data_IF_916308077846
#
_entry.id   IF_916308077846
#
_cell.length_a   1.000
_cell.length_b   1.000
_cell.length_c   1.000
_cell.angle_alpha   90.00
_cell.angle_beta   90.00
_cell.angle_gamma   90.00
#
_symmetry.space_group_name_H-M   'P 1'
#
loop_
_entity.id
_entity.type
_entity.pdbx_description
1 polymer ?
#
# COMPACT_ATOMS: atom_id res chain seq x y z
N UNK A 1 15.55 -1.83 -21.19
CA UNK A 1 15.39 -2.55 -19.80
C UNK A 1 15.18 -2.00 -18.88
N UNK A 2 13.91 -2.35 -17.96
CA UNK A 2 13.21 -1.44 -16.71
C UNK A 2 14.22 -0.82 -15.90
N UNK A 3 14.49 0.21 -15.56
CA UNK A 3 15.49 1.18 -14.61
C UNK A 3 15.22 1.09 -13.47
N UNK A 4 14.77 -0.24 -13.06
CA UNK A 4 13.68 -0.71 -11.62
C UNK A 4 13.71 -2.24 -11.61
N UNK A 5 13.67 -2.67 -10.47
CA UNK A 5 13.64 -3.66 -10.28
C UNK A 5 12.05 -4.55 -9.16
N UNK A 6 11.43 -5.12 -8.94
CA UNK A 6 10.14 -5.49 -7.92
C UNK A 6 10.94 -6.76 -7.58
N UNK A 7 10.62 -7.07 -6.41
CA UNK A 7 10.94 -8.55 -5.64
C UNK A 7 9.85 -8.76 -4.65
N UNK A 8 9.32 -9.77 -4.07
CA UNK A 8 9.42 -10.06 -2.84
C UNK A 8 10.07 -9.54 -1.65
N UNK A 9 9.65 -8.92 -0.23
CA UNK A 9 10.78 -8.44 0.37
C UNK A 9 10.53 -9.80 1.41
N UNK A 10 12.31 -10.01 1.75
CA UNK A 10 12.60 -11.21 2.93
C UNK A 10 13.32 -10.26 4.49
N UNK A 11 13.26 -11.32 4.98
CA UNK A 11 13.60 -10.47 6.72
C UNK A 11 14.28 -9.45 6.67
N UNK A 12 15.55 -10.00 5.76
CA UNK A 12 16.58 -9.10 6.15
C UNK A 12 15.97 -7.39 5.39
N UNK A 13 15.50 -7.44 4.77
CA UNK A 13 14.36 -5.77 4.06
C UNK A 13 14.04 -5.48 5.33
N UNK A 14 13.58 -6.17 6.54
CA UNK A 14 13.08 -5.43 7.22
C UNK A 14 12.78 -3.41 7.71
N UNK A 15 14.07 -3.56 8.07
CA UNK A 15 14.70 -2.15 8.79
C UNK A 15 14.60 -0.96 7.52
N UNK A 16 14.78 -1.74 6.18
CA UNK A 16 14.71 -1.06 4.50
C UNK A 16 13.45 -0.45 4.49
N UNK A 17 12.19 -1.68 4.44
CA UNK A 17 10.52 -1.49 4.10
C UNK A 17 10.54 -0.58 5.15
N UNK A 18 11.19 -0.09 6.91
CA UNK A 18 10.22 0.45 7.56
C UNK A 18 10.56 1.81 7.52
N UNK A 19 12.16 2.09 7.17
CA UNK A 19 12.21 3.00 6.88
C UNK A 19 12.10 4.03 6.04
N UNK A 20 11.67 3.05 4.31
CA UNK A 20 11.24 3.96 3.16
C UNK A 20 9.39 3.92 3.52
N UNK A 21 9.14 3.28 4.20
CA UNK A 21 7.14 3.52 4.77
C UNK A 21 7.20 4.40 5.51
N UNK A 22 7.40 4.64 6.11
CA UNK A 22 7.53 6.08 7.57
C UNK A 22 8.23 7.56 6.72
N UNK A 23 9.32 7.07 5.86
CA UNK A 23 9.51 8.22 5.20
C UNK A 23 8.77 8.99 3.77
N UNK A 24 8.18 7.63 3.33
CA UNK A 24 7.07 7.67 2.23
C UNK A 24 5.52 8.52 2.86
N UNK A 25 5.34 7.68 4.15
CA UNK A 25 4.42 8.35 4.61
C UNK A 25 3.66 10.11 5.00
N UNK A 26 5.19 10.35 5.64
CA UNK A 26 5.82 11.49 6.18
C UNK A 26 5.74 12.62 5.26
N UNK A 27 6.12 12.27 3.98
CA UNK A 27 6.22 12.78 2.47
C UNK A 27 5.06 13.79 2.36
N UNK A 28 3.85 12.41 2.24
CA UNK A 28 2.68 12.34 1.86
C UNK A 28 1.46 12.87 2.57
N UNK A 29 1.61 12.49 4.05
CA UNK A 29 0.54 13.01 4.95
C UNK A 29 1.34 13.68 6.37
N UNK A 30 2.31 14.33 6.34
CA UNK A 30 3.00 15.04 7.33
C UNK A 30 2.41 16.89 7.34
N UNK A 31 2.15 17.21 5.83
CA UNK A 31 1.92 18.47 5.64
C UNK A 31 0.25 18.44 6.19
N UNK A 32 -0.05 17.66 6.15
CA UNK A 32 -2.01 17.38 6.52
C UNK A 32 -2.20 16.89 8.29
N UNK A 33 -1.08 16.30 8.67
CA UNK A 33 -1.39 15.47 10.08
C UNK A 33 -0.75 16.27 11.35
N UNK A 34 -0.55 16.69 12.10
CA UNK A 34 -0.07 17.88 13.06
C UNK A 34 0.98 16.47 14.27
N UNK A 35 1.64 16.97 14.89
CA UNK A 35 2.82 16.46 16.18
C UNK A 35 1.69 16.47 17.24
N UNK A 36 1.92 15.49 18.02
CA UNK A 36 2.96 14.58 17.77
C UNK A 36 2.09 13.22 17.26
N UNK A 37 0.97 13.43 16.55
CA UNK A 37 0.15 12.36 16.34
C UNK A 37 0.84 11.59 15.41
N UNK A 38 1.27 12.63 14.31
CA UNK A 38 2.01 11.92 13.17
C UNK A 38 3.59 11.01 14.02
N UNK A 39 3.82 11.55 14.95
CA UNK A 39 5.03 10.63 15.81
C UNK A 39 4.91 9.00 15.81
N UNK A 40 3.15 9.94 16.65
CA UNK A 40 2.95 8.08 17.37
C UNK A 40 2.30 7.37 16.38
N UNK A 41 2.10 7.95 15.72
CA UNK A 41 1.44 6.52 14.44
C UNK A 41 2.31 6.30 13.50
N UNK A 42 3.61 6.90 13.67
CA UNK A 42 4.86 6.28 12.80
C UNK A 42 5.47 5.19 13.29
N UNK A 43 5.93 5.56 14.75
CA UNK A 43 6.19 4.51 15.88
C UNK A 43 5.69 2.68 15.90
N UNK A 44 4.34 3.08 15.91
CA UNK A 44 3.12 2.42 16.14
C UNK A 44 3.26 1.20 14.55
N UNK A 45 3.21 2.12 13.53
CA UNK A 45 2.91 1.48 12.29
C UNK A 45 3.94 1.00 11.49
N UNK A 46 5.36 1.72 11.55
CA UNK A 46 6.39 1.04 10.79
C UNK A 46 7.69 0.70 11.60
N UNK A 47 7.50 0.00 12.87
CA UNK A 47 8.52 -0.45 13.48
C UNK A 47 9.24 -1.66 12.79
N UNK A 48 10.31 -1.59 13.04
CA UNK A 48 10.85 -2.95 11.87
C UNK A 48 10.30 -3.78 12.28
N UNK A 49 10.08 -4.22 13.73
CA UNK A 49 9.82 -5.72 14.36
C UNK A 49 8.52 -6.23 13.96
N UNK A 50 7.54 -4.78 13.54
CA UNK A 50 6.29 -5.12 12.81
C UNK A 50 6.17 -5.25 11.19
N UNK A 51 7.08 -4.88 11.04
CA UNK A 51 7.80 -4.63 9.69
C UNK A 51 8.14 -6.34 9.44
N UNK A 52 9.28 -7.14 9.87
CA UNK A 52 9.12 -8.34 10.28
C UNK A 52 8.39 -9.54 10.14
N UNK A 53 7.41 -9.34 11.23
CA UNK A 53 6.66 -9.70 11.58
C UNK A 53 5.41 -9.81 10.34
N UNK A 54 5.01 -9.08 9.87
CA UNK A 54 4.45 -9.08 8.50
C UNK A 54 4.98 -9.53 7.41
N UNK A 55 6.71 -9.48 7.25
CA UNK A 55 7.29 -10.17 5.99
C UNK A 55 6.93 -11.58 6.59
N UNK A 56 7.20 -12.42 7.41
CA UNK A 56 7.05 -13.71 7.88
C UNK A 56 5.53 -14.22 7.94
N UNK A 57 4.49 -13.29 8.11
CA UNK A 57 2.82 -14.26 7.82
C UNK A 57 2.95 -14.35 6.74
N UNK A 58 2.11 -15.58 6.48
CA UNK A 58 1.70 -16.10 5.09
C UNK A 58 0.74 -15.20 4.41
N UNK A 59 -0.36 -15.12 5.33
CA UNK A 59 -1.31 -14.22 4.51
C UNK A 59 -1.17 -13.01 4.29
N UNK A 60 0.31 -12.34 3.70
CA UNK A 60 0.88 -11.16 3.80
C UNK A 60 1.68 -11.13 2.72
N UNK A 61 1.57 -10.34 1.46
CA UNK A 61 2.35 -10.18 0.64
C UNK A 61 3.18 -8.59 0.79
N UNK A 62 4.22 -8.30 0.71
CA UNK A 62 5.05 -6.66 0.94
C UNK A 62 6.40 -7.34 -0.27
N UNK A 63 5.87 -6.12 -1.41
CA UNK A 63 6.95 -5.68 -2.46
C UNK A 63 8.11 -4.81 -2.01
N UNK A 64 8.98 -4.53 -2.71
CA UNK A 64 10.05 -3.65 -2.84
C UNK A 64 10.37 -3.48 -4.07
N UNK A 65 10.54 -2.02 -4.32
CA UNK A 65 10.98 -1.79 -5.75
C UNK A 65 12.42 -0.72 -5.42
N UNK A 66 13.49 -1.36 -5.86
CA UNK A 66 14.79 -0.67 -6.15
C UNK A 66 15.32 -0.17 -7.47
N UNK A 67 15.57 0.84 -7.58
CA UNK A 67 16.48 1.44 -8.47
C UNK A 67 17.73 0.35 -8.94
N UNK A 68 18.26 0.62 -10.29
CA UNK A 68 19.45 0.11 -10.49
C UNK A 68 21.01 0.26 -9.43
N UNK A 69 20.59 0.85 -8.52
CA UNK A 69 21.70 1.67 -7.49
C UNK A 69 21.33 0.43 -6.16
N UNK A 70 20.05 -0.38 -6.37
CA UNK A 70 19.75 -0.71 -5.14
C UNK A 70 18.95 0.00 -4.09
N UNK A 71 18.63 0.81 -4.60
CA UNK A 71 18.12 2.24 -3.93
C UNK A 71 16.37 1.85 -3.71
N UNK A 72 16.13 1.49 -2.76
CA UNK A 72 14.54 1.46 -1.94
C UNK A 72 13.74 2.55 -2.86
N UNK A 73 12.61 2.76 -3.60
CA UNK A 73 12.28 4.02 -4.17
C UNK A 73 10.50 3.54 -4.07
N UNK A 74 10.22 2.05 -4.02
CA UNK A 74 8.59 2.15 -4.06
C UNK A 74 8.06 0.71 -2.85
N UNK A 75 6.90 0.75 -2.39
CA UNK A 75 6.81 -0.47 -2.32
C UNK A 75 5.33 -1.11 -1.80
N UNK A 76 4.78 -1.87 -1.77
CA UNK A 76 3.58 -2.33 -1.51
C UNK A 76 3.51 -3.22 -0.58
N UNK A 77 2.46 -3.30 0.57
CA UNK A 77 2.00 -4.41 1.35
C UNK A 77 0.61 -4.58 1.18
N UNK A 78 0.50 -6.01 0.76
CA UNK A 78 -0.90 -6.40 0.76
C UNK A 78 -1.53 -7.75 1.79
N UNK A 79 -2.70 -8.02 2.09
CA UNK A 79 -3.04 -9.04 2.82
C UNK A 79 -3.89 -9.50 2.32
N UNK A 80 -4.20 -11.16 3.12
CA UNK A 80 -5.59 -11.82 2.76
C UNK A 80 -7.04 -11.15 3.56
N UNK A 81 -7.89 -10.54 3.27
CA UNK A 81 -8.98 -10.11 3.66
C UNK A 81 -10.19 -11.14 3.99
N UNK A 82 -9.93 -11.33 5.02
CA UNK A 82 -11.30 -12.58 5.41
C UNK A 82 -12.46 -11.52 5.76
N UNK A 83 -12.46 -10.75 5.87
CA UNK A 83 -14.05 -9.85 5.88
C UNK A 83 -14.35 -8.05 5.76
N UNK A 84 -14.01 -8.42 4.23
CA UNK A 84 -14.00 -6.94 3.40
C UNK A 84 -14.66 -5.84 3.66
N UNK A 85 -14.68 -4.71 3.37
CA UNK A 85 -16.13 -4.18 3.77
C UNK A 85 -17.09 -3.75 2.90
N UNK A 86 -18.11 -3.31 3.79
CA UNK A 86 -19.35 -3.47 2.69
C UNK A 86 -18.95 -2.88 1.13
N UNK A 87 -19.76 -2.96 0.24
CA UNK A 87 -19.23 -2.93 -0.87
C UNK A 87 -18.57 -3.74 -1.77
N UNK A 88 -17.51 -4.35 -0.96
CA UNK A 88 -16.33 -5.23 -1.61
C UNK A 88 -17.35 -6.63 -2.11
N UNK A 89 -17.17 -6.93 -3.63
CA UNK A 89 -17.83 -8.41 -3.72
C UNK A 89 -17.17 -9.11 -4.24
N UNK A 90 -16.90 -9.99 -3.28
CA UNK A 90 -16.05 -11.27 -3.94
C UNK A 90 -15.96 -12.58 -2.79
N UNK A 91 -15.28 -13.82 -2.91
CA UNK A 91 -15.55 -14.83 -2.39
C UNK A 91 -14.18 -14.75 -1.48
N UNK A 92 -12.95 -13.94 -1.89
CA UNK A 92 -11.73 -13.75 -1.42
C UNK A 92 -11.43 -12.63 -2.11
N UNK A 93 -11.13 -11.77 -0.81
CA UNK A 93 -10.67 -10.39 -1.24
C UNK A 93 -9.06 -10.61 -0.83
N UNK A 94 -8.81 -9.78 -1.14
CA UNK A 94 -7.15 -9.37 -1.26
C UNK A 94 -7.29 -7.68 -0.97
N UNK A 95 -6.31 -7.32 0.40
CA UNK A 95 -6.61 -5.91 0.62
C UNK A 95 -5.17 -5.80 0.15
N UNK A 96 -4.76 -4.28 -0.83
CA UNK A 96 -3.62 -3.33 -0.59
C UNK A 96 -3.96 -2.54 0.69
N UNK A 97 -3.11 -2.71 1.25
CA UNK A 97 -3.08 -1.71 2.63
C UNK A 97 -2.38 -0.48 2.53
N UNK A 98 -1.03 -0.90 1.87
CA UNK A 98 0.29 0.00 1.41
C UNK A 98 -0.14 0.38 0.07
N UNK A 99 0.09 1.37 -0.53
CA UNK A 99 1.03 1.22 -1.84
C UNK A 99 1.48 2.97 -1.96
N UNK A 100 3.53 2.89 -2.19
CA UNK A 100 3.72 4.20 -2.20
C UNK A 100 4.58 3.75 -2.88
N UNK A 101 4.67 5.20 -3.81
CA UNK A 101 5.80 5.08 -4.72
C UNK A 101 6.56 6.44 -4.85
N UNK A 102 8.21 6.50 -4.10
CA UNK A 102 8.96 8.15 -4.19
C UNK A 102 8.12 8.66 -5.11
N UNK A 103 8.28 10.37 -4.68
CA UNK A 103 7.46 11.58 -5.50
C UNK A 103 8.62 11.81 -6.41
N UNK A 104 9.98 11.49 -6.59
CA UNK A 104 10.91 11.98 -7.11
C UNK A 104 10.99 11.00 -8.32
N UNK A 105 10.41 9.58 -8.40
CA UNK A 105 10.17 8.44 -9.00
C UNK A 105 9.05 8.09 -9.78
N UNK A 106 8.08 9.30 -9.59
CA UNK A 106 6.54 9.14 -10.19
C UNK A 106 6.38 9.01 -11.79
N UNK A 107 6.02 9.25 -12.59
CA UNK A 107 5.37 9.18 -14.13
C UNK A 107 6.46 8.13 -14.92
N UNK A 108 7.10 7.46 -14.34
CA UNK A 108 8.58 6.08 -14.97
C UNK A 108 7.81 5.13 -14.77
N UNK A 109 6.14 4.97 -14.72
CA UNK A 109 5.62 3.39 -14.97
C UNK A 109 5.54 2.16 -13.87
N UNK A 110 6.40 2.66 -12.71
CA UNK A 110 6.85 2.19 -11.28
C UNK A 110 5.45 1.82 -10.23
N UNK A 111 4.46 2.64 -10.66
CA UNK A 111 3.61 2.41 -10.18
C UNK A 111 2.54 1.43 -10.42
N UNK A 112 2.18 1.70 -11.73
CA UNK A 112 1.33 0.54 -12.54
C UNK A 112 2.00 -1.15 -12.85
N UNK A 113 3.25 -0.87 -12.66
CA UNK A 113 4.09 -2.35 -12.61
C UNK A 113 4.23 -2.39 -11.07
N UNK A 114 4.17 -2.15 -10.34
CA UNK A 114 3.87 -2.57 -9.00
C UNK A 114 2.66 -3.36 -8.98
N UNK A 115 1.68 -1.95 -9.12
CA UNK A 115 -0.02 -2.71 -9.40
C UNK A 115 0.12 -4.34 -9.91
N UNK A 116 0.57 -4.13 -11.27
CA UNK A 116 0.25 -5.72 -11.82
C UNK A 116 0.99 -6.57 -10.90
N UNK A 117 2.08 -6.25 -10.67
CA UNK A 117 2.87 -7.70 -9.36
C UNK A 117 1.52 -7.69 -8.27
N UNK A 118 1.25 -6.81 -7.70
CA UNK A 118 0.31 -7.09 -6.72
C UNK A 118 -1.66 -7.52 -7.34
N UNK A 119 -1.86 -7.57 -8.88
CA UNK A 119 -2.85 -8.32 -9.36
C UNK A 119 -2.15 -9.61 -9.44
N UNK A 120 -1.08 -9.88 -9.73
CA UNK A 120 -0.50 -11.25 -9.99
C UNK A 120 -0.96 -12.08 -8.44
N UNK A 121 -0.13 -11.76 -7.61
CA UNK A 121 -0.10 -11.64 -6.14
C UNK A 121 -1.54 -12.60 -6.10
N UNK A 122 -2.50 -11.53 -5.82
CA UNK A 122 -4.06 -11.27 -6.06
C UNK A 122 -4.32 -12.93 -6.42
N UNK A 123 -4.76 -13.09 -8.02
CA UNK A 123 -4.20 -14.20 -8.87
C UNK A 123 -3.58 -15.50 -8.52
N UNK A 124 -2.32 -15.23 -7.68
CA UNK A 124 -1.94 -16.60 -7.89
C UNK A 124 -2.70 -17.34 -6.33
N UNK A 125 -3.06 -16.38 -4.65
CA UNK A 125 -3.41 -16.79 -4.19
C UNK A 125 -4.85 -16.99 -3.81
N UNK A 126 -5.47 -16.88 -5.35
CA UNK A 126 -7.18 -17.15 -5.84
C UNK A 126 -7.89 -16.45 -5.30
N UNK A 127 -7.47 -14.87 -5.23
CA UNK A 127 -8.55 -13.87 -5.01
C UNK A 127 -8.80 -13.43 -6.29
N UNK A 128 -10.39 -13.54 -6.26
CA UNK A 128 -11.42 -12.77 -7.11
C UNK A 128 -11.53 -11.54 -7.25
N UNK A 129 -11.15 -10.38 -5.98
CA UNK A 129 -11.31 -9.20 -5.91
C UNK A 129 -10.14 -8.96 -5.20
N UNK A 130 -9.78 -7.90 -5.64
CA UNK A 130 -8.56 -6.85 -4.94
C UNK A 130 -9.21 -5.66 -4.57
N UNK A 131 -8.92 -4.86 -3.60
CA UNK A 131 -9.55 -3.20 -2.53
C UNK A 131 -8.57 -2.84 -1.35
N UNK A 132 -8.68 -1.81 -2.01
CA UNK A 132 -7.94 -0.78 -0.93
C UNK A 132 -8.92 0.50 -0.21
N UNK A 133 -8.40 1.28 0.61
CA UNK A 133 -8.97 2.31 1.16
C UNK A 133 -8.16 3.29 0.78
N UNK A 134 -8.72 4.48 0.33
CA UNK A 134 -8.24 5.63 0.08
C UNK A 134 -8.43 7.02 0.34
N UNK A 135 -7.73 7.93 0.75
CA UNK A 135 -8.04 9.24 1.32
C UNK A 135 -8.86 9.87 0.14
N UNK A 136 -9.95 10.50 0.54
CA UNK A 136 -11.37 11.32 -0.71
C UNK A 136 -10.40 12.47 -0.67
N UNK A 137 -9.59 13.13 -0.20
CA UNK A 137 -9.11 14.32 -0.70
C UNK A 137 -7.61 14.36 -1.41
N UNK A 138 -7.15 12.88 -1.63
CA UNK A 138 -5.91 12.72 -2.44
C UNK A 138 -6.49 12.22 -3.87
N UNK A 139 -7.27 13.28 -5.00
CA UNK A 139 -7.22 12.82 -6.48
C UNK A 139 -6.33 12.13 -7.44
N UNK A 140 -5.29 12.62 -6.88
CA UNK A 140 -4.04 12.06 -7.98
C UNK A 140 -3.64 10.31 -7.34
N UNK A 141 -3.82 10.01 -6.02
CA UNK A 141 -4.19 8.33 -5.88
C UNK A 141 -5.37 7.88 -6.27
N UNK A 142 -6.07 8.52 -6.07
CA UNK A 142 -7.79 7.92 -6.62
C UNK A 142 -7.56 7.50 -8.20
N UNK A 143 -7.67 8.99 -8.82
CA UNK A 143 -7.18 8.96 -10.24
C UNK A 143 -6.34 7.69 -10.78
N UNK A 144 -5.31 7.46 -10.01
CA UNK A 144 -4.26 6.45 -10.10
C UNK A 144 -5.29 5.23 -10.03
N UNK A 145 -5.55 4.45 -9.29
CA UNK A 145 -6.44 3.39 -9.03
C UNK A 145 -7.62 3.60 -9.98
N UNK A 146 -8.33 4.37 -10.28
CA UNK A 146 -9.30 4.42 -11.13
C UNK A 146 -8.76 4.14 -12.57
N UNK A 147 -7.73 4.36 -13.09
CA UNK A 147 -6.43 3.97 -14.30
C UNK A 147 -6.65 2.92 -14.36
N UNK A 148 -5.65 1.79 -13.15
CA UNK A 148 -5.63 0.79 -12.97
C UNK A 148 -7.01 -0.12 -12.75
N UNK A 149 -8.33 0.38 -13.10
CA UNK A 149 -9.09 -0.19 -13.11
C UNK A 149 -10.11 -0.59 -11.86
N UNK A 150 -9.31 0.31 -10.94
CA UNK A 150 -10.65 -0.22 -9.49
C UNK A 150 -11.87 1.43 -9.57
N UNK A 151 -12.70 1.00 -8.95
CA UNK A 151 -14.04 1.74 -9.04
C UNK A 151 -14.45 1.86 -7.31
N UNK A 152 -14.87 2.88 -7.19
CA UNK A 152 -15.50 3.03 -5.74
C UNK A 152 -16.51 2.55 -5.59
N UNK A 153 -16.29 1.97 -3.89
CA UNK A 153 -17.67 0.85 -3.84
C UNK A 153 -18.13 1.33 -2.74
N UNK A 154 -17.69 1.87 -2.18
CA UNK A 154 -18.26 2.53 -0.53
C UNK A 154 -17.35 3.25 -0.14
N UNK A 155 -17.43 3.30 1.13
CA UNK A 155 -16.64 4.24 2.23
C UNK A 155 -16.11 3.69 3.59
N UNK A 156 -15.25 4.42 4.24
CA UNK A 156 -14.99 3.86 5.28
C UNK A 156 -14.35 4.93 6.60
N UNK A 157 -14.51 5.02 8.08
CA UNK A 157 -13.64 5.67 8.46
C UNK A 157 -12.11 5.60 8.51
N UNK A 158 -11.31 6.58 8.47
CA UNK A 158 -10.15 6.65 9.07
C UNK A 158 -9.49 6.96 9.97
N UNK A 159 -8.84 6.34 11.19
CA UNK A 159 -8.77 7.25 12.06
C UNK A 159 -7.11 7.56 12.28
N UNK A 160 -6.81 8.79 12.63
CA UNK A 160 -5.61 9.08 12.69
C UNK A 160 -5.41 9.95 13.97
N UNK A 161 -5.21 9.43 15.21
CA UNK A 161 -5.50 10.07 16.80
C UNK A 161 -6.52 9.94 17.17
N UNK A 162 -6.70 11.40 17.36
CA UNK A 162 -8.61 11.97 17.75
C UNK A 162 -9.24 12.45 16.27
N UNK A 163 -8.44 12.33 14.96
CA UNK A 163 -9.04 13.02 13.77
C UNK A 163 -9.57 11.79 13.58
N UNK A 164 -10.74 12.09 12.83
CA UNK A 164 -11.73 10.79 11.52
C UNK A 164 -11.55 11.19 10.45
N UNK A 165 -10.63 10.54 9.84
CA UNK A 165 -10.92 11.02 7.95
C UNK A 165 -11.99 10.38 7.69
N UNK A 166 -12.26 10.84 6.37
CA UNK A 166 -13.34 9.82 5.11
C UNK A 166 -12.77 9.40 4.12
N UNK A 167 -12.37 8.56 4.17
CA UNK A 167 -12.15 7.48 2.64
C UNK A 167 -13.21 6.77 1.93
N UNK A 168 -12.67 6.53 0.62
CA UNK A 168 -13.00 5.96 -0.55
C UNK A 168 -12.49 4.12 -0.04
N UNK A 169 -13.03 3.68 -0.22
CA UNK A 169 -12.81 2.15 -0.65
C UNK A 169 -13.25 2.20 -1.82
N UNK A 170 -12.23 1.08 -2.79
CA UNK A 170 -12.08 0.92 -4.34
C UNK A 170 -11.82 -0.36 -4.31
N UNK A 171 -12.56 -1.31 -5.30
CA UNK A 171 -12.16 -2.25 -5.24
C UNK A 171 -12.05 -2.57 -6.72
N UNK A 172 -11.44 -3.97 -7.35
CA UNK A 172 -11.44 -4.18 -8.69
C UNK A 172 -11.44 -5.90 -8.60
N UNK A 173 -12.13 -6.16 -9.65
CA UNK A 173 -12.41 -7.88 -9.75
C UNK A 173 -11.44 -7.95 -10.90
N UNK A 174 -10.11 -9.52 -10.27
CA UNK A 174 -9.15 -10.07 -10.75
C UNK A 174 -9.19 -10.71 -11.75
#
# INVERSE_FOLDING_TARGET
MPSFSIRRCRDEDAATMASLAARLFTETYGPTHPEPELSRYLARSFSVEGVREAIADDLVAMFLVEDLKGIAIAYAYMRSSADPPSGVSGKRAYEIVRFYVDGSEQGRGIGAALMEKCFDEGRDRGADVVWLQVWKEAPWAVGFYARMGFAVVGSAPFYFGDQVGDDHIMAKAL
#
